data_IF_917982614060
#
_entry.id   IF_917982614060
#
_cell.length_a   1.000
_cell.length_b   1.000
_cell.length_c   1.000
_cell.angle_alpha   90.00
_cell.angle_beta   90.00
_cell.angle_gamma   90.00
#
_symmetry.space_group_name_H-M   'P 1'
#
loop_
_entity.id
_entity.type
_entity.pdbx_description
1 polymer ?
#
# COMPACT_ATOMS: atom_id res chain seq x y z
N UNK A 1 1.65 18.71 -1.83
CA UNK A 1 2.47 18.66 -3.00
C UNK A 1 4.69 18.09 -2.84
N UNK A 2 4.36 18.90 -1.74
CA UNK A 2 6.21 18.49 -1.04
C UNK A 2 6.16 17.26 -0.66
N UNK A 3 5.14 16.94 0.41
CA UNK A 3 4.53 15.49 1.30
C UNK A 3 4.51 14.62 0.08
N UNK A 4 4.10 14.45 -0.66
CA UNK A 4 3.89 13.27 -2.12
C UNK A 4 4.83 12.92 -2.32
N UNK A 5 6.20 14.29 -3.15
CA UNK A 5 7.56 13.61 -3.35
C UNK A 5 8.30 13.15 -2.57
N UNK A 6 8.20 13.62 -1.64
CA UNK A 6 9.29 12.76 -0.36
C UNK A 6 8.49 11.37 -0.03
N UNK A 7 7.04 11.07 0.23
CA UNK A 7 6.26 9.97 0.36
C UNK A 7 6.70 8.85 -0.95
N UNK A 8 6.89 9.60 -2.02
CA UNK A 8 7.44 8.65 -3.14
C UNK A 8 8.94 8.36 -3.43
N UNK A 9 9.49 9.45 -2.86
CA UNK A 9 10.87 9.28 -2.90
C UNK A 9 11.31 8.41 -2.12
N UNK A 10 10.66 8.39 -0.45
CA UNK A 10 10.70 7.29 0.71
C UNK A 10 10.40 5.81 0.10
N UNK A 11 9.26 5.54 -0.60
CA UNK A 11 8.98 4.03 -1.11
C UNK A 11 10.44 3.74 -2.36
N UNK A 12 10.64 4.44 -3.12
CA UNK A 12 12.31 4.07 -3.69
C UNK A 12 13.25 3.89 -2.84
N UNK A 13 13.54 4.43 -2.02
CA UNK A 13 14.55 4.29 -1.14
C UNK A 13 13.96 3.01 -0.23
N UNK A 14 12.87 3.01 0.23
CA UNK A 14 12.90 1.52 0.73
C UNK A 14 12.57 0.35 -0.07
N UNK A 15 12.19 0.49 -1.01
CA UNK A 15 12.70 -1.20 -2.17
C UNK A 15 14.42 -1.29 -2.45
N UNK A 16 14.96 0.03 -2.72
CA UNK A 16 16.40 -0.09 -2.43
C UNK A 16 16.56 -0.64 -1.43
N UNK A 17 16.45 -0.37 0.08
CA UNK A 17 17.00 -1.24 1.71
C UNK A 17 16.82 -2.64 1.04
N UNK A 18 15.36 -2.90 0.65
CA UNK A 18 14.99 -4.47 0.47
C UNK A 18 15.81 -4.98 -0.40
N UNK A 19 16.53 -4.21 -1.36
CA UNK A 19 16.93 -5.14 -2.24
C UNK A 19 18.17 -6.12 -1.09
N UNK A 20 18.55 -5.72 -0.51
CA UNK A 20 19.83 -6.46 0.20
C UNK A 20 19.40 -8.18 0.79
N UNK A 21 17.81 -8.28 1.62
CA UNK A 21 17.78 -9.24 1.24
C UNK A 21 16.68 -9.72 0.68
N UNK A 22 16.51 -9.45 -0.25
CA UNK A 22 15.04 -9.78 -1.09
C UNK A 22 15.25 -11.83 -1.81
N UNK A 23 14.51 -12.16 -1.37
CA UNK A 23 14.29 -13.26 -1.88
C UNK A 23 15.24 -14.43 -0.63
N UNK A 24 15.91 -13.65 0.37
CA UNK A 24 15.91 -14.56 1.83
C UNK A 24 14.48 -14.84 2.90
N UNK A 25 14.37 -16.15 3.04
CA UNK A 25 13.15 -16.64 3.35
C UNK A 25 14.28 -16.97 5.19
N UNK A 26 15.08 -17.81 5.05
CA UNK A 26 15.16 -17.45 6.58
C UNK A 26 16.08 -16.28 7.40
N UNK A 27 14.88 -16.39 8.54
CA UNK A 27 14.59 -15.43 9.53
C UNK A 27 16.57 -15.39 9.94
N UNK A 28 16.96 -16.28 10.41
CA UNK A 28 17.89 -16.29 10.88
C UNK A 28 19.93 -15.77 10.29
N UNK A 29 18.89 -15.46 9.17
CA UNK A 29 20.33 -15.40 7.82
C UNK A 29 20.14 -13.76 8.06
N UNK A 30 18.87 -13.40 8.04
CA UNK A 30 18.39 -11.69 7.67
C UNK A 30 19.08 -11.41 9.13
N UNK A 31 18.92 -11.76 10.00
CA UNK A 31 18.83 -11.95 11.64
C UNK A 31 20.70 -11.10 11.78
N UNK A 32 21.52 -11.68 10.71
CA UNK A 32 22.64 -11.87 11.32
C UNK A 32 23.30 -10.80 10.71
N UNK A 33 22.59 -9.97 9.98
CA UNK A 33 23.05 -8.83 8.87
C UNK A 33 22.16 -7.58 9.40
N UNK A 34 22.96 -6.13 9.27
CA UNK A 34 22.82 -5.13 9.48
C UNK A 34 21.64 -4.35 8.13
N UNK A 35 20.62 -4.08 8.78
CA UNK A 35 19.52 -3.33 7.70
C UNK A 35 19.57 -2.13 7.92
N UNK A 36 20.61 -1.36 8.49
CA UNK A 36 20.71 0.38 8.67
C UNK A 36 21.02 1.28 7.05
N UNK A 37 21.70 -0.15 5.97
CA UNK A 37 22.14 1.03 5.13
C UNK A 37 21.73 0.42 4.09
N UNK A 38 21.73 0.64 2.55
CA UNK A 38 21.80 0.36 1.47
C UNK A 38 22.59 -0.78 1.10
N UNK A 39 22.41 -1.75 0.72
CA UNK A 39 23.48 -2.92 0.13
C UNK A 39 22.94 -3.99 -0.74
N UNK A 40 24.19 -4.19 -1.20
CA UNK A 40 24.08 -5.47 -2.53
C UNK A 40 22.80 -6.49 -1.77
N UNK A 41 22.34 -7.00 -3.03
CA UNK A 41 21.87 -8.39 -2.46
C UNK A 41 22.51 -9.40 -2.13
N UNK A 42 22.33 -10.15 -1.13
CA UNK A 42 22.92 -11.42 -0.42
C UNK A 42 22.91 -12.48 -1.24
N UNK A 43 21.76 -13.01 -2.46
CA UNK A 43 21.58 -13.26 -2.90
C UNK A 43 21.66 -13.29 -4.46
N UNK A 44 22.77 -13.70 -5.05
CA UNK A 44 23.38 -12.80 -6.61
C UNK A 44 22.29 -13.94 -7.65
N UNK A 45 21.96 -14.94 -7.13
CA UNK A 45 21.05 -16.14 -8.41
C UNK A 45 19.83 -15.52 -8.77
N UNK A 46 19.25 -14.42 -7.94
CA UNK A 46 18.12 -13.85 -7.96
C UNK A 46 18.41 -12.49 -8.83
N UNK A 47 19.59 -11.54 -8.22
CA UNK A 47 20.04 -10.35 -8.39
C UNK A 47 21.67 -10.51 -8.43
N UNK A 48 21.90 -10.60 -9.95
CA UNK A 48 23.34 -11.47 -10.31
C UNK A 48 24.12 -9.85 -11.06
N UNK A 49 23.40 -9.13 -11.31
CA UNK A 49 24.14 -7.69 -11.73
C UNK A 49 23.71 -6.48 -10.80
N UNK A 50 22.53 -6.23 -9.85
CA UNK A 50 22.26 -5.50 -8.38
C UNK A 50 23.48 -5.31 -7.73
N UNK A 51 23.92 -3.50 -7.51
CA UNK A 51 24.04 -3.12 -6.85
C UNK A 51 23.65 -2.35 -5.46
N UNK A 52 24.36 -2.40 -4.16
CA UNK A 52 23.93 -1.20 -3.03
C UNK A 52 23.58 -0.17 -3.38
N UNK A 53 22.04 0.38 -3.40
CA UNK A 53 21.52 1.79 -3.85
C UNK A 53 20.87 1.73 -5.10
N UNK A 54 21.01 0.18 -5.70
CA UNK A 54 20.01 -0.04 -6.93
C UNK A 54 18.32 -0.53 -6.26
N UNK A 55 17.51 -0.11 -7.02
CA UNK A 55 16.29 -0.56 -7.15
C UNK A 55 15.82 -2.57 -7.23
N UNK A 56 14.79 -3.02 -6.70
CA UNK A 56 14.26 -3.88 -7.22
C UNK A 56 13.48 -3.94 -8.54
N UNK A 57 13.30 -5.04 -9.28
CA UNK A 57 12.64 -5.33 -10.46
C UNK A 57 10.65 -4.92 -9.98
N UNK A 58 10.25 -4.56 -8.89
CA UNK A 58 9.30 -3.78 -8.33
C UNK A 58 10.08 -2.12 -8.78
N UNK A 59 10.66 -1.13 -8.37
CA UNK A 59 11.04 -0.49 -8.39
C UNK A 59 11.24 0.39 -9.19
N UNK A 60 11.97 -0.39 -10.24
CA UNK A 60 12.35 -0.35 -11.45
C UNK A 60 11.20 -0.11 -12.67
N UNK A 61 10.52 -1.38 -12.21
CA UNK A 61 8.48 -0.80 -12.94
C UNK A 61 8.04 0.14 -12.80
N UNK A 62 8.17 0.52 -11.37
CA UNK A 62 7.88 1.69 -10.75
C UNK A 62 8.37 3.06 -11.22
N UNK A 63 9.57 3.13 -11.52
CA UNK A 63 10.82 4.05 -12.42
C UNK A 63 10.07 4.24 -13.39
N UNK A 64 9.82 3.60 -14.24
CA UNK A 64 8.90 3.40 -15.41
C UNK A 64 7.48 4.42 -15.36
N UNK A 65 6.71 3.60 -14.57
CA UNK A 65 5.53 4.44 -14.40
C UNK A 65 5.64 6.04 -14.34
N UNK A 66 6.47 6.28 -13.18
CA UNK A 66 7.06 7.84 -13.14
C UNK A 66 7.37 8.26 -14.29
N UNK A 67 8.39 7.83 -14.99
CA UNK A 67 8.69 8.29 -16.55
C UNK A 67 7.78 8.83 -17.42
N UNK A 68 7.03 7.75 -17.35
CA UNK A 68 5.60 8.26 -18.14
C UNK A 68 4.44 8.99 -18.16
N UNK A 69 4.35 9.07 -16.10
CA UNK A 69 3.59 10.58 -15.74
C UNK A 69 4.24 11.67 -16.02
N UNK A 70 5.78 11.62 -16.02
CA UNK A 70 6.17 13.07 -15.95
C UNK A 70 6.62 13.55 -17.53
N UNK A 71 6.17 12.40 -18.38
CA UNK A 71 6.58 13.15 -20.05
C UNK A 71 4.74 13.35 -20.26
N UNK A 72 4.01 12.26 -20.22
CA UNK A 72 2.43 12.52 -20.80
C UNK A 72 1.92 13.92 -19.82
N UNK A 73 2.05 13.69 -18.46
CA UNK A 73 1.30 14.89 -17.70
C UNK A 73 0.00 14.40 -17.37
N UNK A 74 -0.02 12.96 -17.95
CA UNK A 74 -1.52 12.63 -17.51
C UNK A 74 -1.02 10.49 -17.01
N UNK A 75 -1.88 10.03 -16.86
CA UNK A 75 -1.85 8.79 -17.15
C UNK A 75 -2.58 7.78 -18.16
N UNK A 76 -1.25 7.68 -19.19
CA UNK A 76 -1.82 6.98 -20.42
C UNK A 76 -1.13 5.55 -20.04
N UNK A 77 -2.05 4.61 -20.03
CA UNK A 77 -1.98 3.26 -20.12
C UNK A 77 -1.14 2.82 -20.99
N UNK A 78 -1.14 3.26 -22.16
CA UNK A 78 -0.33 2.68 -23.68
C UNK A 78 1.27 3.57 -24.22
N UNK A 79 1.11 4.53 -23.25
CA UNK A 79 2.47 5.52 -23.30
C UNK A 79 3.44 4.28 -22.07
N UNK A 80 2.48 4.02 -21.04
CA UNK A 80 3.14 3.50 -19.75
C UNK A 80 4.05 1.72 -20.26
N UNK A 81 2.56 1.06 -20.74
CA UNK A 81 2.82 -0.41 -21.41
C UNK A 81 4.00 -0.41 -22.30
N UNK A 82 4.64 0.47 -23.75
CA UNK A 82 5.49 0.70 -24.21
C UNK A 82 6.69 0.53 -23.19
N UNK A 83 6.43 1.94 -22.45
CA UNK A 83 7.61 1.75 -21.65
C UNK A 83 8.11 0.74 -20.61
N UNK A 84 7.61 0.05 -20.43
CA UNK A 84 7.37 -0.92 -19.46
C UNK A 84 7.99 -2.16 -20.39
N UNK A 85 7.56 -2.54 -21.63
CA UNK A 85 7.74 -3.67 -22.75
C UNK A 85 9.60 -3.46 -22.85
N UNK A 86 9.87 -2.15 -23.29
CA UNK A 86 10.93 -1.69 -23.67
C UNK A 86 11.63 -1.80 -21.85
N UNK A 87 11.48 -1.28 -20.94
CA UNK A 87 12.69 -1.90 -19.71
C UNK A 87 13.25 -3.52 -19.90
N UNK A 88 12.01 -4.32 -20.51
CA UNK A 88 12.17 -5.58 -20.36
C UNK A 88 13.05 -6.32 -21.27
N UNK A 89 13.34 -5.58 -22.69
CA UNK A 89 13.94 -5.89 -23.64
C UNK A 89 15.55 -6.26 -23.55
N UNK A 90 16.21 -5.45 -22.39
CA UNK A 90 17.78 -5.85 -22.64
C UNK A 90 18.11 -6.07 -21.03
N UNK A 91 16.81 -6.31 -20.08
CA UNK A 91 16.78 -6.41 -18.64
C UNK A 91 17.61 -7.51 -18.27
N UNK A 92 18.64 -7.26 -17.92
CA UNK A 92 19.29 -8.45 -16.99
C UNK A 92 19.39 -9.38 -15.95
N UNK A 93 18.44 -8.74 -15.38
CA UNK A 93 18.10 -9.15 -13.45
C UNK A 93 17.25 -9.66 -13.61
N UNK A 94 16.44 -10.45 -12.12
CA UNK A 94 15.15 -10.87 -11.41
C UNK A 94 14.06 -10.52 -12.44
N UNK A 95 13.38 -11.41 -13.28
CA UNK A 95 11.91 -11.04 -13.52
C UNK A 95 11.31 -12.46 -13.04
N UNK A 96 10.17 -11.84 -12.32
CA UNK A 96 8.43 -12.52 -11.47
C UNK A 96 7.70 -13.13 -13.07
N UNK A 97 7.36 -14.28 -12.68
CA UNK A 97 6.50 -14.81 -13.36
C UNK A 97 5.16 -14.06 -13.96
N UNK A 98 5.26 -13.42 -13.29
CA UNK A 98 3.15 -12.28 -13.40
C UNK A 98 3.87 -11.82 -14.96
N UNK A 99 5.00 -10.73 -14.43
CA UNK A 99 5.67 -10.00 -15.81
C UNK A 99 6.31 -10.93 -17.11
N UNK A 100 6.55 -12.19 -16.74
CA UNK A 100 7.01 -12.86 -18.10
C UNK A 100 5.89 -13.30 -18.73
N UNK A 101 4.68 -13.62 -17.91
CA UNK A 101 3.50 -14.13 -18.36
C UNK A 101 2.72 -12.37 -19.44
N UNK A 102 2.99 -11.62 -18.69
CA UNK A 102 2.32 -10.34 -19.32
C UNK A 102 3.28 -9.77 -20.92
N UNK A 103 4.60 -9.98 -20.45
CA UNK A 103 5.12 -9.95 -21.82
C UNK A 103 5.05 -10.71 -22.90
N UNK A 104 5.24 -11.87 -22.48
CA UNK A 104 4.31 -13.19 -23.48
C UNK A 104 2.80 -12.83 -24.44
N UNK A 105 1.75 -12.57 -23.26
CA UNK A 105 0.62 -12.24 -23.96
C UNK A 105 1.21 -10.51 -24.72
N UNK A 106 1.59 -9.63 -24.44
CA UNK A 106 1.79 -8.74 -25.61
C UNK A 106 2.76 -9.29 -26.86
N UNK A 107 3.50 -10.27 -26.66
CA UNK A 107 3.88 -10.84 -27.93
C UNK A 107 2.90 -11.64 -28.87
N UNK A 108 1.93 -11.95 -28.05
CA UNK A 108 0.94 -12.41 -29.29
C UNK A 108 0.42 -11.27 -29.63
N UNK A 109 0.03 -10.29 -29.31
CA UNK A 109 -0.22 -9.10 -29.44
C UNK A 109 -1.46 -8.50 -29.34
N UNK A 110 -1.49 -8.77 -27.92
CA UNK A 110 -2.78 -8.53 -27.14
C UNK A 110 -2.12 -6.93 -26.61
N UNK A 111 -2.97 -6.23 -26.15
CA UNK A 111 -3.27 -5.12 -25.75
C UNK A 111 -3.18 -4.56 -24.51
N UNK A 112 -2.49 -3.83 -24.01
CA UNK A 112 -2.31 -3.32 -22.69
C UNK A 112 -3.52 -3.48 -21.24
N UNK A 113 -4.62 -3.62 -22.13
CA UNK A 113 -6.12 -4.03 -21.39
C UNK A 113 -6.12 -5.73 -20.87
N UNK A 114 -5.66 -6.17 -21.73
CA UNK A 114 -5.72 -7.85 -21.95
C UNK A 114 -4.12 -8.33 -21.57
N UNK A 115 -3.19 -8.14 -21.46
CA UNK A 115 -1.72 -8.42 -21.57
C UNK A 115 -1.68 -9.16 -19.41
N UNK A 116 -2.23 -8.32 -19.21
CA UNK A 116 -2.20 -9.08 -17.94
C UNK A 116 -2.59 -10.59 -17.10
N UNK A 117 -1.20 -11.37 -16.06
CA UNK A 117 -1.48 -12.26 -16.34
C UNK A 117 -2.36 -12.80 -14.60
N UNK A 118 -2.75 -13.53 -14.57
CA UNK A 118 -3.91 -14.39 -13.31
C UNK A 118 -2.87 -14.64 -11.83
N UNK A 119 -1.43 -13.67 -11.98
CA UNK A 119 -0.78 -14.13 -10.79
C UNK A 119 -1.58 -12.83 -9.33
N UNK A 120 -1.09 -13.84 -8.49
CA UNK A 120 -1.82 -13.35 -7.18
C UNK A 120 -0.92 -13.03 -6.55
N UNK A 121 0.40 -11.79 -6.66
CA UNK A 121 0.96 -11.22 -5.96
C UNK A 121 0.94 -9.61 -6.07
N UNK A 122 1.36 -9.14 -4.89
CA UNK A 122 1.57 -8.17 -4.98
C UNK A 122 2.06 -7.01 -5.60
N UNK A 123 3.21 -7.56 -6.78
CA UNK A 123 3.90 -6.63 -7.46
C UNK A 123 3.01 -5.54 -8.28
N UNK A 124 1.76 -5.62 -9.06
CA UNK A 124 0.96 -4.92 -9.74
C UNK A 124 0.64 -3.79 -9.04
N UNK A 125 0.28 -4.10 -7.84
CA UNK A 125 -0.18 -2.69 -6.46
C UNK A 125 0.31 -1.88 -5.74
N UNK A 126 1.86 -2.77 -5.78
CA UNK A 126 2.65 -1.88 -4.71
C UNK A 126 3.05 -0.63 -5.55
N UNK A 127 3.20 -0.67 -7.20
CA UNK A 127 3.63 0.31 -7.74
C UNK A 127 2.88 1.50 -8.19
N UNK A 128 1.91 1.48 -7.25
CA UNK A 128 0.77 2.73 -7.91
C UNK A 128 1.31 4.10 -7.37
N UNK A 129 1.62 4.13 -6.33
CA UNK A 129 1.98 5.28 -6.35
C UNK A 129 2.88 7.02 -6.76
N UNK A 130 3.20 6.54 -7.98
CA UNK A 130 3.66 7.51 -8.85
C UNK A 130 2.37 8.50 -9.34
N UNK A 131 0.86 7.57 -9.12
CA UNK A 131 0.17 7.69 -9.73
C UNK A 131 -0.79 9.39 -8.58
N UNK A 132 0.06 9.61 -7.40
CA UNK A 132 -0.79 10.49 -6.16
C UNK A 132 -0.26 12.07 -6.71
N UNK A 133 1.46 11.64 -7.82
CA UNK A 133 1.43 13.20 -8.38
C UNK A 133 0.50 14.20 -9.15
N UNK A 134 -0.39 13.32 -10.08
CA UNK A 134 -1.54 13.75 -10.42
C UNK A 134 -2.78 13.96 -10.17
N UNK A 135 -3.15 12.65 -9.36
CA UNK A 135 -4.53 12.23 -9.21
C UNK A 135 -4.86 12.31 -7.41
N UNK A 136 -4.14 12.78 -6.49
CA UNK A 136 -3.99 12.85 -4.78
C UNK A 136 -5.14 13.20 -4.13
N UNK A 137 -5.93 14.15 -5.33
CA UNK A 137 -7.41 14.96 -4.75
C UNK A 137 -8.36 14.34 -5.53
N UNK A 138 -8.02 13.26 -6.34
CA UNK A 138 -8.88 13.06 -6.81
C UNK A 138 -9.57 11.26 -7.06
N UNK A 139 -9.64 10.78 -5.99
CA UNK A 139 -10.06 9.67 -5.71
C UNK A 139 -10.84 8.89 -7.01
N UNK A 140 -11.50 9.23 -7.36
CA UNK A 140 -11.98 8.34 -8.64
C UNK A 140 -10.85 8.18 -9.61
N UNK A 141 -10.85 9.35 -10.08
CA UNK A 141 -9.80 9.25 -11.20
C UNK A 141 -8.32 8.35 -10.53
N UNK A 142 -8.26 8.43 -9.30
CA UNK A 142 -6.96 7.89 -8.86
C UNK A 142 -6.99 6.21 -9.11
N UNK A 143 -7.77 5.92 -8.55
CA UNK A 143 -9.07 4.33 -8.60
C UNK A 143 -8.62 3.64 -9.76
N UNK A 144 -9.32 4.40 -10.60
CA UNK A 144 -9.22 4.13 -11.72
C UNK A 144 -7.64 3.90 -12.69
N UNK A 145 -6.77 5.07 -12.60
CA UNK A 145 -5.79 4.92 -12.84
C UNK A 145 -5.06 3.71 -12.56
N UNK A 146 -4.58 3.21 -10.97
CA UNK A 146 -4.18 2.47 -9.78
C UNK A 146 -4.84 1.07 -11.12
N UNK A 147 -5.81 0.85 -10.96
CA UNK A 147 -6.77 -0.63 -11.08
C UNK A 147 -6.17 -0.73 -12.69
N UNK A 148 -6.13 -0.02 -13.85
CA UNK A 148 -5.65 0.29 -15.21
C UNK A 148 -4.22 -0.52 -15.38
N UNK A 149 -3.14 0.66 -14.79
CA UNK A 149 -1.61 0.29 -14.29
C UNK A 149 -1.66 -0.81 -13.36
N UNK A 150 -2.63 -1.27 -12.44
CA UNK A 150 -2.05 -2.60 -11.86
C UNK A 150 -2.81 -4.32 -13.41
N UNK A 151 -4.29 -3.73 -13.44
CA UNK A 151 -4.57 -5.03 -14.52
C UNK A 151 -3.62 -5.16 -15.62
N UNK A 152 -3.09 -3.96 -15.95
CA UNK A 152 -1.63 -4.24 -17.42
C UNK A 152 -0.84 -5.81 -16.93
N UNK A 153 -0.50 -5.82 -15.84
CA UNK A 153 0.46 -6.81 -15.71
C UNK A 153 -0.41 -8.09 -14.80
N UNK A 154 -1.34 -7.72 -14.14
CA UNK A 154 -1.92 -8.68 -12.65
C UNK A 154 -3.29 -8.44 -12.98
N UNK A 155 -3.90 -8.70 -13.33
CA UNK A 155 -5.75 -9.01 -13.59
C UNK A 155 -6.42 -9.74 -12.82
N UNK A 156 -5.65 -10.50 -11.95
CA UNK A 156 -6.26 -11.29 -10.71
C UNK A 156 -6.91 -10.55 -9.74
N UNK A 157 -8.76 -10.22 -9.77
CA UNK A 157 -9.37 -9.41 -9.05
C UNK A 157 -8.62 -9.02 -7.68
N UNK A 158 -7.83 -9.92 -6.84
CA UNK A 158 -7.28 -9.24 -5.24
C UNK A 158 -6.54 -8.37 -5.45
N UNK A 159 -5.22 -8.71 -6.73
CA UNK A 159 -4.74 -7.77 -7.18
C UNK A 159 -5.13 -6.15 -7.31
N UNK A 160 -6.29 -6.19 -8.56
CA UNK A 160 -6.85 -4.86 -8.78
C UNK A 160 -6.88 -4.76 -7.71
N UNK A 161 -8.27 -5.21 -6.73
CA UNK A 161 -8.90 -4.55 -5.29
C UNK A 161 -7.93 -3.77 -4.66
N UNK A 162 -6.58 -4.67 -4.31
CA UNK A 162 -5.22 -4.26 -3.47
C UNK A 162 -5.13 -2.66 -4.25
N UNK A 163 -5.11 -2.62 -5.65
CA UNK A 163 -4.81 -1.44 -5.70
C UNK A 163 -5.81 -0.12 -5.40
N UNK A 164 -6.67 -0.55 -5.66
CA UNK A 164 -8.34 0.64 -4.96
C UNK A 164 -7.83 0.64 -3.92
N UNK A 165 -7.77 -0.29 -2.99
CA UNK A 165 -7.64 -0.07 -1.39
C UNK A 165 -6.77 0.66 -1.11
N UNK A 166 -5.35 0.74 -1.67
CA UNK A 166 -4.12 1.31 -1.41
C UNK A 166 -4.40 2.45 -1.96
N UNK A 167 -5.33 3.08 -2.91
CA UNK A 167 -5.47 4.49 -2.79
C UNK A 167 -6.37 5.13 -1.63
N UNK A 168 -7.34 4.29 -1.50
CA UNK A 168 -8.18 4.71 -1.10
C UNK A 168 -8.05 5.04 0.82
N UNK A 169 -6.60 4.15 1.09
CA UNK A 169 -6.39 4.08 2.84
C UNK A 169 -5.39 5.48 2.35
N UNK A 170 -3.98 5.98 1.35
CA UNK A 170 -3.37 6.94 1.09
C UNK A 170 -3.56 7.99 0.83
N UNK A 171 -4.79 8.55 1.24
CA UNK A 171 -5.76 9.52 0.65
C UNK A 171 -5.12 10.43 2.08
N UNK A 172 -3.93 11.61 2.09
CA UNK A 172 -3.63 11.61 2.95
C UNK A 172 -4.03 12.94 3.45
N UNK A 173 -4.18 13.97 2.13
CA UNK A 173 -4.72 15.68 2.31
C UNK A 173 -5.94 15.90 2.95
N UNK A 174 -6.94 14.82 2.80
CA UNK A 174 -8.08 15.44 3.25
C UNK A 174 -8.45 15.79 4.70
N UNK A 175 -9.16 16.06 5.78
CA UNK A 175 -9.71 15.83 7.03
C UNK A 175 -10.53 14.14 7.54
N UNK A 176 -10.28 13.40 7.67
CA UNK A 176 -10.70 12.32 8.16
C UNK A 176 -12.16 11.94 8.02
N UNK A 177 -12.72 13.14 8.40
CA UNK A 177 -14.43 12.61 8.39
C UNK A 177 -14.98 12.82 6.62
N UNK A 178 -13.95 13.29 5.67
CA UNK A 178 -14.38 13.72 4.49
C UNK A 178 -13.59 12.39 3.54
N UNK A 179 -12.56 11.94 4.11
CA UNK A 179 -12.18 10.47 4.05
C UNK A 179 -13.11 9.95 4.11
N UNK A 180 -13.88 9.23 5.37
CA UNK A 180 -15.00 8.78 5.38
C UNK A 180 -15.99 9.04 4.72
N UNK A 181 -16.10 9.70 4.20
CA UNK A 181 -17.82 9.67 3.40
C UNK A 181 -16.83 9.40 1.88
N UNK A 182 -15.40 9.62 1.60
CA UNK A 182 -15.60 8.94 0.33
C UNK A 182 -15.34 7.48 0.27
N UNK A 183 -14.72 6.76 1.54
CA UNK A 183 -14.19 5.38 1.49
C UNK A 183 -15.91 4.71 1.87
N UNK A 184 -16.82 5.51 2.14
CA UNK A 184 -18.27 4.59 2.98
C UNK A 184 -18.34 4.73 4.17
N UNK A 185 -19.79 4.73 4.59
CA UNK A 185 -19.88 5.10 5.86
C UNK A 185 -21.00 3.46 6.47
N UNK A 186 -21.08 2.85 5.52
CA UNK A 186 -22.19 1.64 5.97
C UNK A 186 -21.05 0.37 6.27
N UNK A 187 -21.87 -0.56 7.22
CA UNK A 187 -21.10 -1.56 7.71
C UNK A 187 -20.74 -2.59 6.62
N UNK A 188 -20.42 -2.66 5.46
CA UNK A 188 -20.38 -3.21 4.23
C UNK A 188 -18.57 -3.69 3.86
N UNK A 189 -18.01 -4.82 4.14
CA UNK A 189 -16.58 -4.46 4.08
C UNK A 189 -15.78 -4.09 3.39
N UNK A 190 -16.32 -3.67 2.38
CA UNK A 190 -15.30 -2.93 1.13
C UNK A 190 -15.38 -1.09 1.41
N UNK A 191 -16.29 -1.17 2.36
CA UNK A 191 -16.28 0.55 2.89
C UNK A 191 -15.78 0.09 4.37
N UNK A 192 -15.84 -0.51 5.22
CA UNK A 192 -15.94 0.01 6.56
C UNK A 192 -14.60 -0.54 7.51
N UNK A 193 -13.55 -1.86 6.65
CA UNK A 193 -12.39 -1.83 6.44
C UNK A 193 -11.36 -0.99 5.98
N UNK A 194 -11.58 -0.26 4.49
CA UNK A 194 -10.76 0.59 4.34
C UNK A 194 -10.55 1.65 5.22
N UNK A 195 -11.63 1.94 6.02
CA UNK A 195 -11.91 3.15 6.49
C UNK A 195 -11.44 3.11 8.30
N UNK A 196 -11.65 2.12 8.45
CA UNK A 196 -10.40 1.75 10.00
C UNK A 196 -9.25 2.09 9.83
N UNK A 197 -8.54 1.34 8.75
CA UNK A 197 -7.33 0.83 8.34
C UNK A 197 -6.98 2.12 8.44
N UNK A 198 -7.33 3.28 7.43
CA UNK A 198 -6.99 4.54 7.38
C UNK A 198 -7.19 4.97 8.84
N UNK A 199 -8.03 5.26 9.76
CA UNK A 199 -7.63 5.44 10.88
C UNK A 199 -6.87 5.28 11.42
N UNK A 200 -6.87 3.40 11.37
CA UNK A 200 -5.63 3.23 12.21
C UNK A 200 -4.55 3.71 12.12
N UNK A 201 -3.89 3.88 10.54
CA UNK A 201 -2.45 4.63 10.31
C UNK A 201 -2.35 6.00 10.05
N UNK A 202 -3.63 6.88 10.38
CA UNK A 202 -3.97 8.27 9.98
C UNK A 202 -3.18 8.44 12.21
N UNK A 203 -4.10 7.88 12.56
CA UNK A 203 -4.10 8.36 14.40
C UNK A 203 -3.73 7.61 14.87
N UNK A 204 -2.30 6.66 15.05
CA UNK A 204 -1.70 5.56 16.13
C UNK A 204 -1.37 6.24 16.84
N UNK A 205 -0.11 7.51 16.07
CA UNK A 205 -0.09 8.20 17.47
C UNK A 205 -0.93 9.49 18.32
N UNK A 206 -1.74 9.21 18.21
CA UNK A 206 -3.20 10.52 18.48
C UNK A 206 -4.18 9.50 18.56
N UNK A 207 -3.97 8.51 19.33
CA UNK A 207 -5.23 7.48 19.90
C UNK A 207 -6.76 8.47 19.85
N UNK A 208 -6.91 9.10 20.58
CA UNK A 208 -7.80 10.23 21.02
C UNK A 208 -9.18 10.75 19.72
N UNK A 209 -7.83 11.24 19.31
CA UNK A 209 -8.11 11.87 17.80
C UNK A 209 -9.10 11.00 16.89
N UNK A 210 -8.41 9.72 17.05
CA UNK A 210 -8.57 8.96 16.45
C UNK A 210 -10.13 8.21 16.52
N UNK A 211 -10.22 8.04 17.79
CA UNK A 211 -11.62 7.40 18.40
C UNK A 211 -12.42 8.94 18.18
N UNK A 212 -12.37 9.99 18.08
CA UNK A 212 -13.10 10.97 18.04
C UNK A 212 -13.34 11.16 16.28
N UNK A 213 -12.57 10.89 15.54
CA UNK A 213 -12.82 11.09 14.13
C UNK A 213 -13.17 9.99 13.72
N UNK A 214 -13.21 8.71 14.43
CA UNK A 214 -14.03 7.75 14.07
C UNK A 214 -15.63 7.77 14.15
N UNK A 215 -16.28 8.45 15.47
CA UNK A 215 -17.74 9.18 15.70
C UNK A 215 -17.85 9.93 14.60
N UNK A 216 -17.06 11.14 14.58
CA UNK A 216 -17.91 12.05 13.75
C UNK A 216 -17.50 11.90 12.29
N UNK A 217 -16.96 10.79 11.80
CA UNK A 217 -17.04 10.02 10.58
C UNK A 217 -18.59 9.25 10.37
N UNK A 218 -19.66 9.18 11.38
CA UNK A 218 -20.88 8.57 11.29
C UNK A 218 -21.10 7.57 10.75
N UNK A 219 -21.95 7.07 10.42
CA UNK A 219 -21.86 5.52 9.81
C UNK A 219 -22.30 4.25 10.73
N UNK A 220 -21.93 3.48 10.63
CA UNK A 220 -21.14 2.12 11.22
C UNK A 220 -19.99 2.24 11.93
N UNK A 221 -19.95 3.64 13.07
CA UNK A 221 -18.82 3.57 13.66
C UNK A 221 -18.52 3.03 14.74
N UNK A 222 -19.78 1.97 14.81
CA UNK A 222 -19.24 0.69 16.22
C UNK A 222 -18.30 -0.44 15.92
N UNK A 223 -18.54 -0.87 15.18
CA UNK A 223 -17.73 -1.93 14.59
C UNK A 223 -16.53 -1.56 14.34
N UNK A 224 -16.10 -0.17 13.85
CA UNK A 224 -14.69 0.19 13.54
C UNK A 224 -14.24 0.80 14.91
N UNK A 225 -15.05 1.19 15.62
CA UNK A 225 -15.04 1.69 17.41
C UNK A 225 -14.18 0.83 18.04
N UNK A 226 -14.75 -0.66 18.09
CA UNK A 226 -14.34 -2.00 18.41
C UNK A 226 -12.85 -2.30 17.94
N UNK A 227 -12.43 -2.54 16.78
CA UNK A 227 -11.18 -2.77 15.79
C UNK A 227 -10.15 -1.30 16.65
N UNK A 228 -10.47 -0.18 16.60
CA UNK A 228 -9.86 1.09 17.07
C UNK A 228 -9.19 1.30 18.12
N UNK A 229 -10.12 0.81 19.33
CA UNK A 229 -10.27 0.82 20.57
C UNK A 229 -9.38 -0.28 21.16
N UNK A 230 -9.26 -1.47 20.75
CA UNK A 230 -8.13 -2.33 20.82
C UNK A 230 -6.82 -2.03 19.69
N UNK A 231 -6.90 -1.92 18.94
CA UNK A 231 -5.08 -1.60 18.86
C UNK A 231 -4.74 -0.04 19.68
N UNK A 232 -5.29 0.68 19.52
CA UNK A 232 -4.64 2.34 20.32
C UNK A 232 -4.93 1.64 21.40
N UNK A 233 -5.46 0.98 22.25
CA UNK A 233 -4.82 0.40 23.60
C UNK A 233 -4.05 -0.14 23.87
N UNK A 234 -3.07 -1.07 22.98
CA UNK A 234 -1.92 -1.12 22.96
C UNK A 234 -0.70 -0.38 22.93
N UNK A 235 -0.97 1.26 22.37
CA UNK A 235 -0.23 2.19 22.49
C UNK A 235 -0.15 2.82 24.12
N UNK A 236 1.16 3.42 24.16
CA UNK A 236 1.03 4.37 25.67
C UNK A 236 0.03 4.92 25.86
N UNK A 237 0.20 5.82 24.59
CA UNK A 237 -1.26 7.21 24.63
C UNK A 237 -2.55 6.92 24.48
N UNK A 238 -3.62 5.48 24.13
CA UNK A 238 -4.48 5.29 24.19
C UNK A 238 -4.61 4.48 25.88
N UNK A 239 -3.57 3.81 26.59
CA UNK A 239 -4.01 3.44 27.75
C UNK A 239 -4.37 4.98 28.59
N UNK A 240 -3.82 6.04 28.30
CA UNK A 240 -4.13 6.98 28.78
C UNK A 240 -5.65 7.47 28.65
N UNK A 241 -6.45 6.61 27.45
CA UNK A 241 -8.06 6.81 28.14
C UNK A 241 -8.97 5.87 28.94
N UNK A 242 -7.93 4.67 29.71
CA UNK A 242 -8.60 4.60 30.05
C UNK A 242 -8.68 4.96 31.77
N UNK A 243 -8.23 6.07 31.99
CA UNK A 243 -8.34 7.16 33.05
C UNK A 243 -9.48 8.18 32.81
N UNK A 244 -9.61 7.83 31.44
CA UNK A 244 -10.62 8.98 31.30
C UNK A 244 -11.67 8.71 31.00
N UNK A 245 -12.18 7.75 30.42
CA UNK A 245 -13.76 6.91 30.28
C UNK A 245 -13.86 5.57 31.06
N UNK A 246 -13.41 4.84 31.36
CA UNK A 246 -13.49 3.99 32.52
C UNK A 246 -14.22 4.45 33.22
N UNK A 247 -14.52 5.74 34.20
CA UNK A 247 -15.25 5.36 35.43
C UNK A 247 -16.48 6.07 34.48
N UNK A 248 -16.88 6.83 33.54
CA UNK A 248 -18.25 6.29 32.90
C UNK A 248 -18.74 5.42 32.03
N UNK A 249 -17.89 4.57 31.67
CA UNK A 249 -18.31 2.92 31.59
C UNK A 249 -19.30 2.51 32.26
N UNK A 250 -20.53 1.88 32.29
CA UNK A 250 -21.27 1.35 32.82
C UNK A 250 -20.38 0.07 33.54
N UNK A 251 -20.56 -0.99 32.08
CA UNK A 251 -19.80 -2.41 32.50
C UNK A 251 -18.16 -2.35 33.00
N UNK A 252 -17.76 -0.91 33.32
CA UNK A 252 -16.45 -1.33 33.94
C UNK A 252 -16.14 -2.60 34.47
N UNK A 253 -17.02 -2.56 35.68
CA UNK A 253 -16.73 -3.57 37.38
C UNK A 253 -16.93 -4.87 36.45
N UNK A 254 -18.20 -5.48 35.37
CA UNK A 254 -18.30 -6.47 34.83
C UNK A 254 -17.16 -6.87 33.74
N UNK A 255 -16.68 -6.47 32.68
CA UNK A 255 -15.37 -6.04 31.93
C UNK A 255 -14.46 -6.38 33.26
N UNK A 256 -13.96 -5.85 34.34
CA UNK A 256 -12.81 -6.12 35.01
C UNK A 256 -12.94 -7.73 35.34
N UNK A 257 -14.39 -7.95 36.27
CA UNK A 257 -14.18 -9.16 36.26
C UNK A 257 -14.29 -10.43 35.52
N UNK A 258 -14.88 -10.46 34.20
CA UNK A 258 -14.30 -11.07 32.91
C UNK A 258 -12.96 -11.39 32.55
N UNK A 259 -12.31 -9.99 32.63
CA UNK A 259 -10.77 -10.31 31.82
C UNK A 259 -9.84 -10.44 33.30
N UNK A 260 -9.65 -10.29 34.20
CA UNK A 260 -9.00 -10.99 35.50
C UNK A 260 -9.22 -12.23 35.65
N UNK A 261 -9.77 -13.06 34.99
CA UNK A 261 -9.86 -14.52 34.67
C UNK A 261 -8.75 -15.12 33.29
N UNK A 262 -7.89 -14.45 32.96
CA UNK A 262 -7.25 -14.62 32.20
C UNK A 262 -5.69 -13.92 32.25
#
# INVERSE_FOLDING_TARGET
MSQIKEAITLSFLADSLALGGHWIYDQEVLKKHSWEHLQAPLIKDFHPHKQAGELTHYGDQTLVLLQSLAEKKEFDLQDFALKWQNLFLDYSDYIDHATRISLDNFKLGWGPEDSGSMMNDLAGAARIFPLFLLYARDLEVLEKAAQAQTAMTHKHEQVVEASSFLSRVAHLDLPADQVLLKLGQTCHIDEAFPATLYLLLKFFTTPKQGLIANVLGGGDSAARGLILGFFFGLTPKGKELLSLWLPEFKLAATLKSLLDQF
#
